data_IF_456739612532
#
_entry.id   IF_456739612532
#
_cell.length_a   1.000
_cell.length_b   1.000
_cell.length_c   1.000
_cell.angle_alpha   90.00
_cell.angle_beta   90.00
_cell.angle_gamma   90.00
#
_symmetry.space_group_name_H-M   'P 1'
#
loop_
_entity.id
_entity.type
_entity.pdbx_description
1 polymer ?
#
# COMPACT_ATOMS: atom_id res chain seq x y z
N UNK A 1 -69.10 1.60 20.61
CA UNK A 1 -67.88 0.32 19.58
C UNK A 1 -67.27 1.14 19.04
N UNK A 2 -65.96 1.86 19.74
CA UNK A 2 -64.95 2.73 19.05
C UNK A 2 -63.28 2.04 18.93
N UNK A 3 -63.59 1.75 17.08
CA UNK A 3 -62.15 1.24 16.78
C UNK A 3 -60.86 1.91 16.70
N UNK A 4 -60.08 2.45 17.91
CA UNK A 4 -59.08 2.88 17.28
C UNK A 4 -57.92 1.89 16.39
N UNK A 5 -57.93 2.83 15.12
CA UNK A 5 -56.74 2.68 14.32
C UNK A 5 -55.60 3.37 14.66
N UNK A 6 -54.51 2.30 14.95
CA UNK A 6 -52.95 2.79 15.31
C UNK A 6 -52.58 2.85 14.09
N UNK A 7 -52.31 3.88 13.54
CA UNK A 7 -51.15 4.53 12.46
C UNK A 7 -49.58 4.25 13.17
N UNK A 8 -49.50 3.11 12.78
CA UNK A 8 -48.04 3.17 12.86
C UNK A 8 -47.39 3.89 11.79
N UNK A 9 -46.73 4.59 12.37
CA UNK A 9 -45.35 5.97 11.87
C UNK A 9 -44.11 4.98 11.62
N UNK A 10 -44.50 4.57 10.24
CA UNK A 10 -42.34 3.98 9.86
C UNK A 10 -41.80 5.30 10.38
N UNK A 11 -40.70 5.16 11.18
CA UNK A 11 -39.57 6.04 11.89
C UNK A 11 -38.73 5.61 10.60
N UNK A 12 -38.65 6.25 9.82
CA UNK A 12 -37.66 6.36 8.51
C UNK A 12 -36.39 6.63 9.22
N UNK A 13 -35.58 6.28 9.21
CA UNK A 13 -33.97 6.90 10.14
C UNK A 13 -34.17 7.68 9.10
N UNK A 14 -33.24 8.93 9.67
CA UNK A 14 -32.82 10.20 8.84
C UNK A 14 -31.16 9.72 8.50
N UNK A 15 -31.30 9.28 6.89
CA UNK A 15 -30.50 8.94 6.11
C UNK A 15 -29.46 10.36 6.22
N UNK A 16 -28.26 9.28 6.61
CA UNK A 16 -27.14 10.49 6.13
C UNK A 16 -26.82 11.35 5.70
N UNK A 17 -26.93 12.69 6.00
CA UNK A 17 -26.78 13.68 4.69
C UNK A 17 -25.87 13.85 3.63
N UNK A 18 -26.09 14.25 3.28
CA UNK A 18 -24.93 14.79 1.66
C UNK A 18 -23.42 15.15 2.19
N UNK A 19 -23.20 16.38 3.69
CA UNK A 19 -22.26 17.12 4.65
C UNK A 19 -21.62 15.53 5.23
N UNK A 20 -22.24 14.96 5.67
CA UNK A 20 -21.85 13.51 6.29
C UNK A 20 -21.45 12.92 5.81
N UNK A 21 -21.49 12.32 4.56
CA UNK A 21 -20.64 11.60 3.35
C UNK A 21 -19.47 12.09 3.14
N UNK A 22 -19.12 13.67 2.74
CA UNK A 22 -18.05 13.87 2.44
C UNK A 22 -17.17 14.69 3.34
N UNK A 23 -17.65 14.60 4.99
CA UNK A 23 -16.93 14.14 5.95
C UNK A 23 -16.22 13.21 6.39
N UNK A 24 -16.96 11.91 5.90
CA UNK A 24 -16.34 10.55 5.43
C UNK A 24 -15.23 10.29 4.68
N UNK A 25 -15.75 10.93 3.45
CA UNK A 25 -14.80 10.72 2.59
C UNK A 25 -13.47 11.25 3.02
N UNK A 26 -13.31 12.69 3.39
CA UNK A 26 -11.95 13.66 3.79
C UNK A 26 -11.05 12.86 4.89
N UNK A 27 -12.04 12.24 5.90
CA UNK A 27 -11.42 11.36 6.97
C UNK A 27 -10.71 10.72 5.73
N UNK A 28 -11.20 9.60 5.47
CA UNK A 28 -10.96 8.27 4.70
C UNK A 28 -9.52 8.91 4.17
N UNK A 29 -9.83 9.90 2.99
CA UNK A 29 -8.73 10.30 2.30
C UNK A 29 -7.07 10.47 2.81
N UNK A 30 -7.74 11.36 4.59
CA UNK A 30 -6.42 11.58 5.29
C UNK A 30 -5.66 10.16 5.95
N UNK A 31 -6.81 9.11 6.15
CA UNK A 31 -6.32 7.60 6.50
C UNK A 31 -5.58 7.29 5.74
N UNK A 32 -6.30 7.02 4.47
CA UNK A 32 -5.01 6.52 3.54
C UNK A 32 -4.15 7.18 2.64
N UNK A 33 -4.06 8.41 2.89
CA UNK A 33 -2.34 9.29 2.75
C UNK A 33 -1.82 9.15 3.85
N UNK A 34 -2.05 8.88 5.19
CA UNK A 34 -1.22 8.23 5.94
C UNK A 34 -0.50 7.31 6.04
N UNK A 35 -1.91 5.89 5.57
CA UNK A 35 -1.37 4.40 5.17
C UNK A 35 -0.04 4.75 4.37
N UNK A 36 -0.22 5.25 3.41
CA UNK A 36 0.55 5.77 1.81
C UNK A 36 2.20 6.37 2.44
N UNK A 37 2.16 7.14 3.27
CA UNK A 37 3.31 7.46 4.29
C UNK A 37 4.04 6.66 5.18
N UNK A 38 2.93 5.65 5.32
CA UNK A 38 3.44 4.51 6.59
C UNK A 38 4.58 3.43 5.74
N UNK A 39 3.73 2.81 4.20
CA UNK A 39 4.05 1.97 3.65
C UNK A 39 5.34 2.40 2.60
N UNK A 40 5.43 3.88 2.11
CA UNK A 40 6.81 4.55 1.61
C UNK A 40 7.99 4.64 2.46
N UNK A 41 7.53 4.86 3.82
CA UNK A 41 9.08 4.51 4.63
C UNK A 41 9.32 3.16 4.79
N UNK A 42 8.51 2.21 4.86
CA UNK A 42 8.93 0.82 4.70
C UNK A 42 9.82 0.29 4.15
N UNK A 43 8.75 0.93 2.52
CA UNK A 43 9.50 0.74 1.02
C UNK A 43 10.88 1.60 1.15
N UNK A 44 11.08 2.57 1.58
CA UNK A 44 12.69 2.59 1.46
C UNK A 44 13.43 2.43 2.37
N UNK A 45 12.54 1.55 3.72
CA UNK A 45 14.05 0.67 5.08
C UNK A 45 13.98 -0.51 4.05
N UNK A 46 13.34 -0.96 3.46
CA UNK A 46 13.03 -2.35 2.70
C UNK A 46 14.54 -2.74 1.45
N UNK A 47 14.56 -1.30 0.96
CA UNK A 47 15.56 -0.76 -0.14
C UNK A 47 16.72 -0.59 0.50
N UNK A 48 16.71 0.02 1.54
CA UNK A 48 18.37 0.44 2.25
C UNK A 48 18.85 -1.08 2.68
N UNK A 49 17.48 -2.03 3.20
CA UNK A 49 18.36 -3.66 3.56
C UNK A 49 18.67 -4.30 2.19
N UNK A 50 17.88 -3.75 1.19
CA UNK A 50 18.32 -4.96 0.39
C UNK A 50 20.07 -4.65 -0.15
N UNK A 51 20.23 -3.27 0.08
CA UNK A 51 21.73 -2.73 -0.19
C UNK A 51 22.57 -3.24 1.26
N UNK A 52 22.35 -3.30 2.11
CA UNK A 52 22.40 -3.78 3.10
C UNK A 52 22.94 -5.26 2.63
N UNK A 53 22.09 -6.42 2.67
CA UNK A 53 22.22 -7.62 2.22
C UNK A 53 23.21 -7.76 1.22
N UNK A 54 23.23 -7.22 -0.13
CA UNK A 54 24.22 -6.78 -1.22
C UNK A 54 25.54 -6.36 -0.77
N UNK A 55 25.67 -5.88 0.00
CA UNK A 55 27.36 -5.66 0.90
C UNK A 55 27.71 -6.97 1.51
N UNK A 56 26.76 -7.32 1.86
CA UNK A 56 27.26 -8.44 2.99
C UNK A 56 27.12 -9.69 2.10
N UNK A 57 26.87 -9.74 1.09
CA UNK A 57 26.62 -10.97 0.18
C UNK A 57 25.62 -11.95 0.54
N UNK A 58 24.67 -11.66 1.02
CA UNK A 58 23.75 -12.21 1.26
C UNK A 58 22.38 -12.79 0.80
N UNK A 59 22.75 -13.10 -0.30
CA UNK A 59 21.19 -13.22 -1.29
C UNK A 59 20.05 -13.03 -0.78
N UNK A 60 19.92 -14.37 -0.22
CA UNK A 60 18.07 -15.27 0.56
C UNK A 60 17.71 -14.04 1.20
N UNK A 61 18.28 -13.60 2.07
CA UNK A 61 17.52 -12.27 2.67
C UNK A 61 16.98 -10.97 1.98
N UNK A 62 18.28 -10.52 1.15
CA UNK A 62 17.85 -9.81 -0.20
C UNK A 62 16.12 -10.02 -1.12
N UNK A 63 16.24 -11.21 -1.66
CA UNK A 63 15.07 -11.79 -2.05
C UNK A 63 13.92 -11.81 -1.11
N UNK A 64 13.92 -11.89 -0.05
CA UNK A 64 12.98 -11.69 1.03
C UNK A 64 12.55 -10.69 0.85
N UNK A 65 13.53 -9.34 1.50
CA UNK A 65 13.23 -7.86 1.27
C UNK A 65 12.46 -7.63 0.26
N UNK A 66 12.91 -7.70 -1.01
CA UNK A 66 12.37 -7.23 -2.68
C UNK A 66 10.93 -8.44 -2.41
N UNK A 67 10.13 -9.26 -2.07
CA UNK A 67 9.87 -9.80 -1.79
C UNK A 67 8.75 -8.76 -0.76
N UNK A 68 9.12 -8.57 -0.22
CA UNK A 68 8.23 -7.47 1.44
C UNK A 68 8.04 -6.38 0.23
N UNK A 69 8.93 -5.68 -0.26
CA UNK A 69 8.84 -4.73 -1.18
C UNK A 69 8.01 -4.19 -2.24
N UNK A 70 8.25 -5.48 -2.86
CA UNK A 70 7.21 -5.36 -4.19
C UNK A 70 5.76 -5.80 -3.36
N UNK A 71 5.14 -6.00 -2.62
CA UNK A 71 3.93 -6.29 -2.09
C UNK A 71 3.81 -5.08 -1.36
N UNK A 72 4.52 -4.50 -1.06
CA UNK A 72 3.78 -2.81 -0.39
C UNK A 72 3.79 -1.88 -1.31
N UNK A 73 4.52 -1.98 -2.79
CA UNK A 73 4.47 -1.44 -3.93
C UNK A 73 2.95 -1.60 -4.32
N UNK A 74 2.63 -2.60 -4.09
CA UNK A 74 1.34 -2.73 -4.77
C UNK A 74 0.38 -2.79 -3.95
N UNK A 75 0.19 -2.67 -2.93
CA UNK A 75 -0.56 -1.97 -1.94
C UNK A 75 -0.54 -1.03 -1.87
N UNK A 76 0.43 -0.06 -1.81
CA UNK A 76 1.03 1.56 -2.12
C UNK A 76 -0.10 2.14 -3.56
N UNK A 77 -0.16 1.19 -4.66
CA UNK A 77 -0.53 1.89 -5.63
C UNK A 77 -1.85 1.42 -5.71
N UNK A 78 -2.60 0.39 -4.77
CA UNK A 78 -4.30 0.00 -4.46
C UNK A 78 -4.25 1.36 -3.89
N UNK A 79 -3.99 2.05 -3.01
CA UNK A 79 -4.31 2.79 -1.76
C UNK A 79 -4.47 4.41 -3.06
N UNK A 80 -3.17 4.38 -4.01
CA UNK A 80 -3.29 5.27 -4.37
C UNK A 80 -4.82 5.46 -5.35
N UNK A 81 -4.97 4.57 -6.07
CA UNK A 81 -6.16 4.33 -6.58
C UNK A 81 -7.32 4.42 -6.19
N UNK A 82 -7.32 3.84 -4.63
CA UNK A 82 -8.49 4.53 -4.21
C UNK A 82 -8.26 5.84 -3.59
N UNK A 83 -7.85 6.58 -3.45
CA UNK A 83 -7.51 8.27 -3.63
C UNK A 83 -8.35 9.04 -4.45
N UNK A 84 -7.68 8.36 -5.62
CA UNK A 84 -8.17 8.99 -7.05
C UNK A 84 -9.87 8.68 -7.17
N UNK A 85 -10.59 7.62 -6.53
CA UNK A 85 -11.74 7.26 -6.87
C UNK A 85 -12.52 8.29 -5.81
N UNK A 86 -12.08 8.30 -4.38
CA UNK A 86 -12.28 9.58 -3.42
C UNK A 86 -12.69 10.63 -4.24
N UNK A 87 -11.64 11.36 -4.50
CA UNK A 87 -11.62 12.79 -4.77
C UNK A 87 -12.42 12.78 -6.35
N UNK A 88 -12.71 12.10 -7.26
CA UNK A 88 -13.76 11.99 -8.16
C UNK A 88 -15.02 11.93 -7.47
N UNK A 89 -15.01 11.18 -6.63
CA UNK A 89 -16.91 10.75 -6.09
C UNK A 89 -16.74 11.93 -5.14
N UNK A 90 -15.86 12.66 -4.29
CA UNK A 90 -16.14 13.92 -3.74
C UNK A 90 -16.75 15.09 -4.71
N UNK A 91 -16.85 15.04 -5.70
CA UNK A 91 -17.14 15.76 -6.30
C UNK A 91 -18.36 16.24 -7.29
N UNK A 92 -19.11 14.56 -6.62
CA UNK A 92 -20.53 14.31 -7.42
C UNK A 92 -21.56 14.85 -6.16
N UNK A 93 -22.70 14.76 -6.61
CA UNK A 93 -23.52 15.05 -5.77
C UNK A 93 -24.58 14.59 -5.18
N UNK A 94 -24.33 12.76 -5.56
CA UNK A 94 -25.08 11.66 -5.56
C UNK A 94 -24.82 10.96 -4.35
N UNK A 95 -25.57 10.92 -3.10
CA UNK A 95 -25.05 10.09 -1.61
C UNK A 95 -25.00 8.62 -2.15
N UNK A 96 -25.63 7.69 -2.97
CA UNK A 96 -25.16 6.47 -3.18
C UNK A 96 -23.60 5.95 -3.24
N UNK A 97 -23.20 6.33 -4.40
CA UNK A 97 -22.27 6.39 -4.60
C UNK A 97 -20.78 6.74 -3.78
N UNK A 98 -21.35 7.73 -2.89
CA UNK A 98 -20.30 7.92 -1.99
C UNK A 98 -20.57 6.98 -0.62
N UNK A 99 -21.73 6.35 -0.79
CA UNK A 99 -21.85 5.31 0.32
C UNK A 99 -20.91 4.13 -0.21
N UNK A 100 -20.93 3.63 -1.69
CA UNK A 100 -20.41 2.35 -1.99
C UNK A 100 -18.95 3.14 -1.71
N UNK A 101 -18.09 4.26 -2.42
CA UNK A 101 -17.28 4.42 -2.44
C UNK A 101 -16.36 4.22 -0.80
N UNK A 102 -17.26 5.11 0.28
CA UNK A 102 -16.62 4.69 1.50
C UNK A 102 -16.36 3.06 2.27
N UNK A 103 -17.72 2.44 1.59
CA UNK A 103 -17.93 1.09 2.01
C UNK A 103 -16.26 -0.11 1.45
N UNK A 104 -16.30 0.21 0.45
CA UNK A 104 -14.90 0.21 -0.65
C UNK A 104 -13.64 0.50 0.04
N UNK A 105 -13.79 1.44 0.23
CA UNK A 105 -12.44 2.47 0.92
C UNK A 105 -11.71 1.54 2.55
N UNK A 106 -12.70 1.47 3.09
CA UNK A 106 -12.85 0.92 4.41
C UNK A 106 -12.49 -0.55 4.15
N UNK A 107 -13.21 -1.16 3.17
CA UNK A 107 -12.55 -2.46 3.25
C UNK A 107 -11.25 -2.72 3.46
N UNK A 108 -10.79 -2.00 1.81
CA UNK A 108 -9.06 -2.03 1.65
C UNK A 108 -8.54 -1.85 2.85
N UNK A 109 -8.64 -0.38 3.76
CA UNK A 109 -7.98 -0.35 4.48
C UNK A 109 -7.88 -1.18 5.46
N UNK A 110 -8.96 -2.20 5.94
CA UNK A 110 -9.12 -3.39 6.86
C UNK A 110 -8.16 -4.93 6.24
N UNK A 111 -8.12 -4.80 4.96
CA UNK A 111 -7.23 -5.99 3.87
C UNK A 111 -5.89 -5.73 3.99
N UNK A 112 -5.71 -3.92 4.39
CA UNK A 112 -4.24 -3.66 4.45
C UNK A 112 -3.26 -3.76 6.02
N UNK A 113 -3.97 -4.86 6.80
CA UNK A 113 -3.31 -5.71 7.46
C UNK A 113 -2.43 -7.05 7.57
N UNK A 114 -1.47 -6.64 7.71
CA UNK A 114 -0.46 -8.25 7.94
C UNK A 114 0.83 -7.54 8.01
N UNK A 115 1.66 -8.75 8.30
CA UNK A 115 3.36 -9.57 8.94
C UNK A 115 3.85 -8.55 7.57
N UNK A 116 3.75 -8.82 6.63
CA UNK A 116 4.60 -7.88 5.27
C UNK A 116 4.22 -6.74 5.39
N UNK A 117 3.39 -6.18 6.26
CA UNK A 117 3.26 -4.20 6.04
C UNK A 117 3.49 -3.74 7.35
N UNK A 118 4.35 -4.70 8.58
CA UNK A 118 4.71 -4.09 9.20
C UNK A 118 6.25 -3.59 9.22
N UNK A 119 6.66 -2.58 10.02
CA UNK A 119 8.16 -1.20 10.24
C UNK A 119 9.04 -2.86 10.75
N UNK A 120 9.51 -3.91 10.69
CA UNK A 120 10.18 -5.04 10.88
C UNK A 120 11.66 -5.25 10.29
N UNK A 121 11.92 -4.08 9.16
CA UNK A 121 13.27 -4.86 8.35
C UNK A 121 14.32 -5.03 9.07
N UNK A 122 14.44 -4.08 10.64
CA UNK A 122 15.39 -4.30 11.53
C UNK A 122 15.41 -5.78 11.75
N UNK A 123 14.26 -5.98 11.93
CA UNK A 123 14.00 -7.72 12.61
C UNK A 123 14.44 -8.66 11.63
N UNK A 124 14.26 -8.70 10.46
CA UNK A 124 14.87 -9.06 9.29
C UNK A 124 16.22 -8.94 9.09
N UNK A 125 16.97 -8.30 9.32
CA UNK A 125 18.36 -8.09 9.15
C UNK A 125 19.38 -8.95 10.27
N UNK A 126 18.28 -8.64 11.61
CA UNK A 126 19.04 -9.24 13.01
C UNK A 126 19.22 -10.68 12.85
N UNK A 127 18.18 -11.31 11.36
CA UNK A 127 18.48 -12.68 10.99
C UNK A 127 17.61 -13.86 12.19
N UNK A 128 16.79 -13.36 12.75
CA UNK A 128 16.00 -14.29 13.42
C UNK A 128 15.42 -15.73 12.75
N UNK A 129 15.76 -16.21 13.34
CA UNK A 129 15.28 -17.66 12.25
C UNK A 129 13.78 -18.00 11.97
N UNK A 130 12.86 -17.94 13.52
CA UNK A 130 11.46 -18.23 13.57
C UNK A 130 10.88 -17.01 12.83
N UNK A 131 11.24 -16.10 12.42
CA UNK A 131 10.79 -14.64 12.45
C UNK A 131 10.95 -15.08 10.47
N UNK A 132 11.86 -15.38 10.16
CA UNK A 132 12.03 -15.55 8.45
C UNK A 132 11.06 -16.46 8.27
N UNK A 133 10.97 -17.70 8.80
CA UNK A 133 10.38 -18.61 8.36
C UNK A 133 8.65 -17.91 8.44
N UNK A 134 8.45 -17.14 9.07
CA UNK A 134 7.24 -16.87 9.05
C UNK A 134 6.87 -15.77 7.94
N UNK A 135 7.71 -14.94 7.38
CA UNK A 135 7.69 -14.41 6.70
C UNK A 135 7.81 -15.06 5.37
N UNK A 136 8.33 -15.98 5.28
CA UNK A 136 8.69 -16.58 3.75
C UNK A 136 7.08 -17.22 3.73
N UNK A 137 6.78 -17.80 4.60
CA UNK A 137 5.31 -18.81 4.45
C UNK A 137 4.40 -17.68 4.20
N UNK A 138 4.57 -16.74 4.51
CA UNK A 138 3.20 -15.31 4.19
C UNK A 138 3.76 -14.56 2.84
N UNK A 139 4.71 -14.50 2.08
CA UNK A 139 5.22 -14.61 0.59
C UNK A 139 4.70 -15.77 0.15
N UNK A 140 4.99 -16.80 0.47
CA UNK A 140 4.45 -17.76 -0.34
C UNK A 140 2.69 -17.71 -0.54
N UNK A 141 2.09 -17.31 0.26
CA UNK A 141 0.57 -16.98 0.03
C UNK A 141 0.24 -16.06 -0.99
N UNK A 142 1.52 -15.31 -0.74
CA UNK A 142 1.02 -13.83 -1.81
C UNK A 142 0.96 -13.75 -3.15
N UNK A 143 1.28 -15.45 -3.90
CA UNK A 143 1.86 -15.29 -4.91
C UNK A 143 2.43 -14.57 -5.92
N UNK A 144 3.36 -14.33 -4.95
CA UNK A 144 4.30 -13.12 -5.98
C UNK A 144 5.57 -13.85 -6.69
N UNK A 145 5.54 -13.69 -7.96
CA UNK A 145 6.58 -14.41 -8.82
C UNK A 145 8.06 -14.44 -8.46
N UNK A 146 8.53 -15.37 -7.24
CA UNK A 146 9.95 -15.46 -6.63
C UNK A 146 11.17 -15.52 -7.90
N UNK A 147 10.87 -16.20 -8.66
CA UNK A 147 11.71 -16.23 -9.75
C UNK A 147 12.18 -15.17 -10.55
N UNK A 148 11.18 -14.06 -10.98
CA UNK A 148 11.15 -13.16 -11.38
C UNK A 148 12.01 -11.67 -10.06
N UNK A 149 11.31 -12.16 -8.82
CA UNK A 149 12.27 -11.47 -7.83
C UNK A 149 14.20 -11.85 -7.64
N UNK A 150 14.50 -13.02 -7.97
CA UNK A 150 15.62 -13.65 -7.83
C UNK A 150 16.59 -12.77 -9.32
N UNK A 151 15.73 -12.78 -10.26
CA UNK A 151 16.68 -12.62 -11.39
C UNK A 151 16.87 -10.90 -11.04
N UNK A 152 15.53 -10.39 -10.54
CA UNK A 152 16.14 -8.95 -10.51
C UNK A 152 17.05 -8.30 -8.89
N UNK A 153 16.86 -9.09 -8.09
CA UNK A 153 18.27 -9.41 -7.32
C UNK A 153 19.77 -9.84 -8.07
N UNK A 154 19.37 -10.41 -8.72
CA UNK A 154 21.28 -11.23 -9.41
C UNK A 154 21.33 -9.75 -10.65
N UNK A 155 20.76 -9.35 -11.27
CA UNK A 155 20.69 -7.89 -12.16
C UNK A 155 21.45 -7.03 -10.47
N UNK A 156 20.58 -6.95 -9.67
CA UNK A 156 21.78 -5.71 -8.82
C UNK A 156 22.39 -5.96 -8.21
N UNK A 157 22.92 -7.32 -7.71
CA UNK A 157 23.97 -7.64 -7.31
C UNK A 157 25.01 -7.38 -8.28
N UNK A 158 24.73 -8.14 -9.91
CA UNK A 158 25.97 -7.44 -10.46
C UNK A 158 26.46 -6.23 -11.37
N UNK A 159 25.34 -5.32 -10.86
CA UNK A 159 25.29 -3.48 -10.68
C UNK A 159 25.61 -3.48 -9.80
N UNK A 160 25.69 -3.42 -8.66
CA UNK A 160 26.40 -3.09 -7.68
C UNK A 160 27.79 -3.33 -7.01
N UNK A 161 28.24 -5.06 -7.69
CA UNK A 161 29.07 -5.39 -7.84
C UNK A 161 30.15 -5.30 -8.62
N UNK A 162 29.66 -4.82 -9.87
CA UNK A 162 30.00 -4.42 -11.07
C UNK A 162 30.89 -2.66 -11.54
N UNK A 163 30.41 -1.94 -10.10
CA UNK A 163 31.07 -0.66 -10.30
C UNK A 163 30.94 0.16 -9.02
N UNK A 164 32.16 -0.33 -8.34
CA UNK A 164 31.96 0.71 -6.83
C UNK A 164 32.42 1.69 -7.15
N UNK A 165 32.12 3.25 -7.64
CA UNK A 165 32.07 4.59 -7.99
C UNK A 165 31.13 5.05 -8.58
N UNK A 166 30.53 4.29 -9.58
CA UNK A 166 29.74 5.33 -10.63
C UNK A 166 28.35 5.93 -10.00
N UNK A 167 28.47 7.15 -9.53
CA UNK A 167 27.47 7.68 -9.27
C UNK A 167 26.53 7.43 -10.36
N UNK A 168 25.48 7.46 -10.65
CA UNK A 168 24.84 7.75 -11.82
C UNK A 168 24.27 9.16 -11.86
N UNK A 169 25.08 10.22 -12.51
CA UNK A 169 24.12 11.88 -11.97
C UNK A 169 22.88 11.00 -13.36
N UNK A 170 21.91 11.68 -12.79
CA UNK A 170 20.31 12.12 -12.98
C UNK A 170 20.20 12.57 -14.61
N UNK A 171 20.42 12.42 -15.78
CA UNK A 171 20.46 13.11 -16.74
C UNK A 171 18.90 13.29 -17.45
N UNK A 172 18.62 14.40 -16.80
CA UNK A 172 17.32 15.28 -17.39
C UNK A 172 17.60 15.58 -18.66
N UNK A 173 17.10 14.94 -19.42
CA UNK A 173 16.50 15.59 -21.21
C UNK A 173 15.95 16.43 -21.03
N UNK A 174 16.16 17.84 -20.62
CA UNK A 174 15.28 18.83 -21.29
C UNK A 174 15.02 18.71 -22.86
N UNK A 175 13.76 18.72 -23.28
CA UNK A 175 13.66 18.41 -24.61
C UNK A 175 13.31 20.28 -25.07
N UNK A 176 14.31 20.52 -25.07
CA UNK A 176 14.25 22.17 -26.05
C UNK A 176 13.47 22.06 -27.06
N UNK A 177 12.07 22.64 -26.91
CA UNK A 177 11.09 23.05 -27.60
C UNK A 177 11.21 24.19 -28.44
N UNK A 178 11.70 23.66 -29.86
CA UNK A 178 12.28 25.04 -30.33
C UNK A 178 10.52 25.79 -30.98
N UNK A 179 10.76 27.16 -30.83
CA UNK A 179 9.56 27.85 -31.17
C UNK A 179 9.43 27.92 -32.73
#
# INVERSE_FOLDING_TARGET
MGQCVACKTNKVRPGLTSESYNEQLENLHTDIVNKIHQLHKISLDCTNGIDACIAENNKPLAILLKCKYTHIKDRSKILQDTIKKIDDTAALEKSSKKKEVISESKQIIEDLQGLLLEDDVIKILEKSPEYLENIQNEIKKLGINIKEVEVQVENEFREKTSSPGRMKRRRYSKKLTNN
#
